data_IF_637192915266
#
_entry.id   IF_637192915266
#
_cell.length_a   1.000
_cell.length_b   1.000
_cell.length_c   1.000
_cell.angle_alpha   90.00
_cell.angle_beta   90.00
_cell.angle_gamma   90.00
#
_symmetry.space_group_name_H-M   'P 1'
#
loop_
_entity.id
_entity.type
_entity.pdbx_description
1 polymer ?
#
# COMPACT_ATOMS: atom_id res chain seq x y z
N UNK A 1 0.03 15.44 -18.14
CA UNK A 1 -0.21 14.98 -17.39
C UNK A 1 0.66 13.45 -17.47
N UNK A 2 0.03 12.56 -18.93
CA UNK A 2 1.02 11.91 -18.94
C UNK A 2 2.62 11.66 -19.24
N UNK A 3 3.47 13.39 -20.08
CA UNK A 3 4.71 13.70 -19.89
C UNK A 3 5.67 13.62 -18.74
N UNK A 4 4.28 14.30 -17.26
CA UNK A 4 5.03 14.16 -16.10
C UNK A 4 5.55 13.15 -15.59
N UNK A 5 4.29 12.28 -15.98
CA UNK A 5 4.36 11.35 -15.51
C UNK A 5 5.77 10.49 -15.91
N UNK A 6 5.88 10.47 -17.29
CA UNK A 6 7.19 9.62 -17.59
C UNK A 6 8.10 10.05 -17.66
N UNK A 7 7.99 11.55 -17.35
CA UNK A 7 9.50 12.11 -17.04
C UNK A 7 9.86 11.74 -15.61
N UNK A 8 9.18 11.46 -14.55
CA UNK A 8 9.30 11.36 -13.22
C UNK A 8 10.07 9.28 -13.67
N UNK A 9 8.97 8.91 -14.19
CA UNK A 9 9.32 7.27 -14.27
C UNK A 9 11.10 7.44 -14.82
N UNK A 10 11.33 7.84 -16.02
CA UNK A 10 12.64 7.98 -16.57
C UNK A 10 13.90 8.75 -15.60
N UNK A 11 13.64 9.73 -14.93
CA UNK A 11 14.48 10.08 -14.06
C UNK A 11 14.35 8.97 -12.61
N UNK A 12 13.80 8.35 -12.21
CA UNK A 12 13.75 7.66 -11.19
C UNK A 12 13.99 5.97 -11.24
N UNK A 13 13.85 5.81 -12.94
CA UNK A 13 13.89 4.17 -13.14
C UNK A 13 15.15 4.00 -14.39
N UNK A 14 15.71 4.71 -14.74
CA UNK A 14 16.89 5.20 -15.69
C UNK A 14 18.44 5.28 -15.11
N UNK A 15 18.35 5.43 -13.69
CA UNK A 15 19.60 5.42 -13.36
C UNK A 15 20.18 3.94 -12.47
N UNK A 16 19.16 3.37 -12.16
CA UNK A 16 19.73 1.69 -11.65
C UNK A 16 19.92 0.57 -12.85
N UNK A 17 19.94 0.52 -13.89
CA UNK A 17 19.99 0.04 -15.35
C UNK A 17 21.38 0.72 -15.99
N UNK A 18 21.04 1.89 -15.92
CA UNK A 18 22.65 2.94 -16.17
C UNK A 18 23.76 2.17 -15.03
N UNK A 19 23.63 2.20 -13.75
CA UNK A 19 24.59 1.59 -12.87
C UNK A 19 25.15 0.34 -13.20
N UNK A 20 24.11 -0.45 -13.40
CA UNK A 20 24.38 -1.97 -13.52
C UNK A 20 25.38 -1.83 -14.79
N UNK A 21 24.89 -1.14 -16.14
CA UNK A 21 25.93 -1.27 -17.38
C UNK A 21 27.07 -0.87 -16.63
N UNK A 22 27.17 0.24 -15.82
CA UNK A 22 28.75 0.87 -15.40
C UNK A 22 29.28 -0.33 -14.53
N UNK A 23 28.50 -1.12 -13.76
CA UNK A 23 29.26 -1.60 -12.76
C UNK A 23 29.77 -3.42 -13.55
N UNK A 24 29.41 -3.78 -14.75
CA UNK A 24 29.11 -4.43 -15.70
C UNK A 24 30.75 -4.36 -16.14
N UNK A 25 31.22 -3.01 -17.00
CA UNK A 25 31.41 -2.88 -17.61
C UNK A 25 33.34 -2.48 -16.48
N UNK A 26 33.14 -1.99 -15.53
CA UNK A 26 34.18 -1.39 -14.72
C UNK A 26 34.53 -2.77 -13.62
N UNK A 27 33.73 -4.03 -13.14
CA UNK A 27 34.43 -4.91 -12.40
C UNK A 27 35.68 -5.28 -12.70
N UNK A 28 36.65 -4.89 -13.69
CA UNK A 28 37.65 -5.39 -13.94
C UNK A 28 38.90 -4.11 -13.58
N UNK A 29 38.70 -3.06 -13.19
CA UNK A 29 39.00 -2.32 -13.34
C UNK A 29 39.30 -1.93 -11.96
N UNK A 30 41.09 -1.30 -11.55
CA UNK A 30 41.57 -1.27 -10.61
C UNK A 30 41.05 0.28 -10.31
N UNK A 31 39.83 0.28 -8.95
CA UNK A 31 39.85 1.44 -9.10
C UNK A 31 40.24 1.92 -7.21
N UNK A 32 40.74 3.30 -7.36
CA UNK A 32 41.04 3.99 -6.17
C UNK A 32 40.19 3.97 -4.79
N UNK A 33 40.63 4.17 -3.66
CA UNK A 33 39.75 4.42 -2.45
C UNK A 33 38.59 5.19 -2.98
N UNK A 34 38.64 6.41 -3.45
CA UNK A 34 37.97 7.34 -3.17
C UNK A 34 37.26 7.21 -4.31
N UNK A 35 37.07 6.66 -5.57
CA UNK A 35 36.64 6.10 -6.51
C UNK A 35 35.57 5.06 -6.25
N UNK A 36 36.04 3.94 -5.02
CA UNK A 36 35.23 2.74 -4.80
C UNK A 36 34.26 3.75 -3.77
N UNK A 37 34.42 4.34 -2.74
CA UNK A 37 33.43 5.05 -1.93
C UNK A 37 32.38 5.90 -2.82
N UNK A 38 32.51 6.68 -4.02
CA UNK A 38 31.91 7.22 -5.19
C UNK A 38 31.08 5.94 -5.64
N UNK A 39 31.23 5.15 -6.00
CA UNK A 39 30.43 4.12 -5.96
C UNK A 39 29.83 3.65 -5.58
N UNK A 40 29.88 3.43 -4.45
CA UNK A 40 29.31 2.42 -3.17
C UNK A 40 27.87 3.82 -2.62
N UNK A 41 28.36 4.91 -3.05
CA UNK A 41 27.66 5.87 -2.43
C UNK A 41 26.08 6.01 -4.06
N UNK A 42 26.68 5.96 -5.09
CA UNK A 42 25.97 5.69 -6.41
C UNK A 42 25.17 4.31 -6.12
N UNK A 43 25.39 3.67 -6.19
CA UNK A 43 24.65 2.36 -5.42
C UNK A 43 24.00 2.47 -4.58
N UNK A 44 24.19 2.60 -3.60
CA UNK A 44 22.99 3.51 -2.30
C UNK A 44 21.91 4.35 -3.01
N UNK A 45 21.88 5.53 -3.78
CA UNK A 45 21.42 6.43 -4.10
C UNK A 45 20.40 5.64 -5.20
N UNK A 46 21.08 4.63 -6.27
CA UNK A 46 20.28 4.03 -6.98
C UNK A 46 18.99 3.07 -6.04
N UNK A 47 19.43 2.13 -5.67
CA UNK A 47 18.86 1.23 -4.84
C UNK A 47 17.54 2.51 -3.87
N UNK A 48 18.51 3.04 -3.56
CA UNK A 48 17.22 4.20 -2.79
C UNK A 48 15.75 4.69 -4.01
N UNK A 49 16.50 5.16 -5.40
CA UNK A 49 15.97 5.54 -6.01
C UNK A 49 14.17 4.73 -6.53
N UNK A 50 15.08 3.19 -7.14
CA UNK A 50 14.45 2.34 -7.18
C UNK A 50 13.04 1.77 -6.30
N UNK A 51 13.62 1.68 -4.92
CA UNK A 51 12.19 1.81 -4.16
C UNK A 51 11.33 3.27 -3.77
N UNK A 52 12.15 4.29 -4.28
CA UNK A 52 11.07 5.39 -3.88
C UNK A 52 9.78 5.36 -5.53
N UNK A 53 10.55 4.84 -6.60
CA UNK A 53 9.90 4.35 -7.85
C UNK A 53 9.09 3.40 -7.88
N UNK A 54 8.87 2.27 -7.64
CA UNK A 54 8.34 1.50 -6.62
C UNK A 54 6.93 2.01 -6.21
N UNK A 55 7.05 2.68 -4.88
CA UNK A 55 6.19 3.26 -4.27
C UNK A 55 5.63 4.64 -4.88
N UNK A 56 5.98 5.25 -5.53
CA UNK A 56 5.86 6.61 -6.69
C UNK A 56 4.55 6.05 -7.93
N UNK A 57 5.00 4.81 -8.44
CA UNK A 57 3.89 3.94 -9.31
C UNK A 57 2.61 4.04 -8.69
N UNK A 58 2.52 3.35 -7.19
CA UNK A 58 1.07 3.38 -7.15
C UNK A 58 0.70 4.43 -7.08
N UNK A 59 1.32 5.55 -6.49
CA UNK A 59 0.35 6.88 -6.20
C UNK A 59 0.03 7.32 -7.80
N UNK A 60 0.87 7.51 -8.86
CA UNK A 60 0.93 7.79 -9.84
C UNK A 60 -0.39 7.22 -10.52
N UNK A 61 -0.53 6.13 -10.46
CA UNK A 61 -1.71 5.01 -11.18
C UNK A 61 -2.91 5.37 -10.10
N UNK A 62 -3.08 5.64 -9.36
CA UNK A 62 -4.33 6.15 -8.32
C UNK A 62 -4.44 7.42 -8.78
N UNK A 63 -3.68 8.47 -9.26
CA UNK A 63 -4.15 9.57 -9.39
C UNK A 63 -4.08 9.78 -10.70
N UNK A 64 -3.60 9.04 -11.43
CA UNK A 64 -3.82 9.19 -13.37
C UNK A 64 -4.84 8.39 -14.38
N UNK A 65 -5.17 6.96 -13.48
CA UNK A 65 -6.11 5.57 -14.43
C UNK A 65 -7.23 6.12 -13.35
N UNK A 66 -8.58 6.64 -13.77
CA UNK A 66 -10.30 6.93 -13.33
C UNK A 66 -10.51 5.11 -13.45
N UNK A 67 -9.87 4.05 -14.10
CA UNK A 67 -10.52 2.87 -14.19
C UNK A 67 -9.84 2.15 -12.95
N UNK A 68 -8.10 2.57 -12.75
CA UNK A 68 -8.10 2.09 -11.21
C UNK A 68 -8.39 2.33 -10.12
N UNK A 69 -8.90 3.75 -9.67
CA UNK A 69 -9.64 4.14 -9.00
C UNK A 69 -10.95 3.50 -8.76
N UNK A 70 -11.74 2.85 -9.94
CA UNK A 70 -12.92 2.54 -9.70
C UNK A 70 -12.71 1.11 -9.11
N UNK A 71 -11.74 0.28 -9.81
CA UNK A 71 -11.94 -1.05 -9.03
C UNK A 71 -10.67 -0.98 -8.17
N UNK A 72 -9.68 -0.08 -7.44
CA UNK A 72 -9.78 0.19 -5.82
C UNK A 72 -10.62 0.51 -4.65
N UNK A 73 -11.89 1.50 -5.11
CA UNK A 73 -12.80 1.59 -4.51
C UNK A 73 -13.94 0.29 -4.59
N UNK A 74 -13.90 -0.35 -5.54
CA UNK A 74 -14.46 -1.99 -5.67
C UNK A 74 -13.85 -2.65 -4.46
N UNK A 75 -12.33 -2.82 -4.65
CA UNK A 75 -11.92 -3.49 -3.56
C UNK A 75 -12.19 -3.25 -2.31
N UNK A 76 -11.91 -2.19 -2.11
CA UNK A 76 -12.05 -1.42 -0.40
C UNK A 76 -13.38 -1.38 -0.37
N UNK A 77 -14.10 -1.14 -0.99
CA UNK A 77 -15.63 -0.93 -0.28
C UNK A 77 -16.64 -2.41 -0.38
N UNK A 78 -16.32 -2.93 -1.50
CA UNK A 78 -16.98 -4.29 -1.45
C UNK A 78 -16.79 -5.44 -1.35
N UNK A 79 -15.58 -5.64 -1.10
CA UNK A 79 -14.39 -6.40 -0.76
C UNK A 79 -14.36 -6.43 1.18
N UNK A 80 -14.93 -5.75 1.62
CA UNK A 80 -15.23 -5.46 2.85
C UNK A 80 -13.35 -5.88 3.77
N UNK A 81 -13.07 -5.15 3.17
CA UNK A 81 -10.63 -5.49 3.75
C UNK A 81 -11.08 -4.07 4.74
N UNK A 82 -12.28 -2.93 4.41
CA UNK A 82 -12.08 -2.00 5.54
C UNK A 82 -13.06 -2.59 6.87
N UNK A 83 -14.07 -3.33 6.71
CA UNK A 83 -14.69 -4.15 8.03
C UNK A 83 -13.49 -5.07 8.57
N UNK A 84 -12.48 -5.69 8.02
CA UNK A 84 -11.44 -6.53 8.58
C UNK A 84 -10.60 -5.74 9.30
N UNK A 85 -9.94 -4.60 9.02
CA UNK A 85 -8.84 -3.87 9.02
C UNK A 85 -8.78 -3.07 10.08
N UNK A 86 -10.81 -2.22 10.12
CA UNK A 86 -11.02 -0.92 10.87
C UNK A 86 -12.22 -1.78 11.65
N UNK A 87 -13.05 -2.88 11.46
CA UNK A 87 -14.09 -3.27 11.93
C UNK A 87 -14.08 -3.54 13.26
N UNK A 88 -13.14 -3.35 13.99
CA UNK A 88 -12.98 -3.40 15.16
C UNK A 88 -13.11 -1.85 16.55
N UNK A 89 -13.90 -1.04 15.63
CA UNK A 89 -14.14 0.18 16.57
C UNK A 89 -14.74 1.01 16.13
N UNK A 90 -16.45 0.76 16.07
CA UNK A 90 -17.20 1.73 15.80
C UNK A 90 -18.91 1.22 16.62
N UNK A 91 -18.16 1.61 17.96
CA UNK A 91 -19.79 1.34 18.95
C UNK A 91 -20.40 2.63 18.71
N UNK A 92 -21.73 2.45 18.23
CA UNK A 92 -22.62 3.75 17.50
C UNK A 92 -22.86 4.27 19.14
N UNK A 93 -22.88 5.47 19.25
CA UNK A 93 -23.17 6.06 20.16
C UNK A 93 -24.63 5.63 20.53
N UNK A 94 -25.24 5.50 22.21
CA UNK A 94 -26.04 4.85 22.90
C UNK A 94 -26.64 5.98 22.97
N UNK A 95 -27.48 6.70 22.25
CA UNK A 95 -28.87 7.46 22.62
C UNK A 95 -29.87 6.95 23.38
N UNK A 96 -29.60 6.33 24.72
CA UNK A 96 -31.12 6.05 25.76
C UNK A 96 -31.54 7.10 26.56
N UNK A 97 -32.14 7.66 26.01
CA UNK A 97 -33.26 8.52 26.68
C UNK A 97 -34.09 7.63 28.35
N UNK A 98 -33.98 8.83 29.27
CA UNK A 98 -34.11 8.58 30.36
C UNK A 98 -34.23 7.18 31.94
N UNK A 99 -34.14 8.03 32.70
CA UNK A 99 -34.31 8.18 34.37
C UNK A 99 -33.48 6.54 34.98
N UNK A 100 -32.54 7.04 35.39
CA UNK A 100 -32.25 6.48 37.15
C UNK A 100 -31.46 5.55 37.07
N UNK A 101 -30.34 5.51 38.16
CA UNK A 101 -29.90 4.39 38.86
C UNK A 101 -28.27 4.02 38.34
N UNK A 102 -27.70 4.31 38.66
CA UNK A 102 -26.28 3.55 38.33
C UNK A 102 -26.20 2.12 38.77
N UNK A 103 -25.55 1.62 38.45
CA UNK A 103 -25.01 0.31 38.40
C UNK A 103 -24.53 -1.01 37.86
N UNK A 104 -24.04 -1.36 37.27
CA UNK A 104 -23.21 -2.81 36.54
C UNK A 104 -24.08 -3.13 35.14
N UNK A 105 -22.66 -2.70 33.63
CA UNK A 105 -23.15 -3.46 32.90
C UNK A 105 -22.73 -4.73 32.37
N UNK A 106 -23.79 -5.53 32.69
CA UNK A 106 -23.57 -7.11 32.55
C UNK A 106 -23.17 -7.08 30.75
N UNK A 107 -21.89 -7.56 30.31
CA UNK A 107 -21.89 -7.61 29.06
C UNK A 107 -22.30 -9.29 28.95
N UNK A 108 -23.37 -9.22 27.94
CA UNK A 108 -24.13 -10.60 27.51
C UNK A 108 -23.68 -11.02 26.37
N UNK A 109 -22.25 -11.90 26.28
CA UNK A 109 -21.96 -11.95 24.77
C UNK A 109 -22.97 -12.77 24.21
N UNK A 110 -23.93 -12.54 22.66
CA UNK A 110 -24.72 -12.94 21.83
C UNK A 110 -23.61 -13.67 20.94
N UNK A 111 -24.22 -15.12 21.13
CA UNK A 111 -23.45 -15.83 20.28
C UNK A 111 -23.87 -15.68 18.94
N UNK A 112 -23.19 -15.88 17.85
CA UNK A 112 -23.45 -15.88 16.77
C UNK A 112 -24.76 -17.28 16.18
N UNK A 113 -25.80 -16.98 15.43
CA UNK A 113 -26.47 -17.96 15.12
C UNK A 113 -26.09 -18.34 14.04
N UNK A 114 -26.24 -19.81 13.47
CA UNK A 114 -25.46 -20.83 12.42
C UNK A 114 -26.55 -20.27 11.34
N UNK A 115 -25.87 -20.25 10.41
CA UNK A 115 -26.53 -19.98 9.17
C UNK A 115 -26.62 -21.30 8.56
N UNK A 116 -28.09 -21.52 8.05
CA UNK A 116 -28.50 -22.68 7.67
C UNK A 116 -28.75 -22.64 6.18
N UNK A 117 -27.62 -23.70 5.57
CA UNK A 117 -27.53 -23.63 3.83
C UNK A 117 -28.52 -24.85 3.87
N UNK A 118 -29.86 -24.16 3.14
CA UNK A 118 -30.95 -25.41 2.47
C UNK A 118 -31.23 -25.11 0.90
N UNK A 119 -30.06 -25.61 0.03
CA UNK A 119 -29.94 -25.68 -1.19
C UNK A 119 -31.73 -26.49 -1.81
N UNK A 120 -32.77 -25.71 -2.42
CA UNK A 120 -33.27 -26.47 -2.75
C UNK A 120 -33.21 -27.80 -3.68
N UNK A 121 -33.53 -28.67 -3.92
CA UNK A 121 -33.62 -29.61 -4.44
C UNK A 121 -34.50 -29.46 -5.88
N UNK A 122 -34.53 -29.51 -6.80
CA UNK A 122 -35.42 -29.67 -7.93
C UNK A 122 -35.67 -31.12 -8.01
#
# INVERSE_FOLDING_TARGET
MILVQLSVYLITCLPFPMYLVYSTITIQWTKSSVQLAIDRFYSSLTVALTNINFSTTFYIYVLTTRVFRKDLKRILVEKRLFKMCFGTQLVPPIMRTNNGTIGTVAVVMRQPKPCNIQSRKY
#
